data_IF_079517948522
#
_entry.id   IF_079517948522
#
_cell.length_a   1.000
_cell.length_b   1.000
_cell.length_c   1.000
_cell.angle_alpha   90.00
_cell.angle_beta   90.00
_cell.angle_gamma   90.00
#
_symmetry.space_group_name_H-M   'P 1'
#
loop_
_entity.id
_entity.type
_entity.pdbx_description
1 polymer ?
#
# COMPACT_ATOMS: atom_id res chain seq x y z
N UNK A 1 -27.25 45.38 -39.77
CA UNK A 1 -26.46 45.21 -38.00
C UNK A 1 -26.52 43.90 -38.53
N UNK A 2 -25.31 43.31 -39.48
CA UNK A 2 -25.05 41.90 -39.40
C UNK A 2 -23.49 41.49 -39.02
N UNK A 3 -23.02 41.56 -38.35
CA UNK A 3 -21.77 41.90 -37.78
C UNK A 3 -20.94 41.23 -36.79
N UNK A 4 -22.19 41.01 -35.30
CA UNK A 4 -21.22 40.72 -34.45
C UNK A 4 -21.74 39.61 -33.84
N UNK A 5 -22.51 38.65 -34.24
CA UNK A 5 -22.63 37.27 -34.23
C UNK A 5 -21.88 36.54 -33.80
N UNK A 6 -20.41 36.39 -34.52
CA UNK A 6 -19.53 35.54 -34.67
C UNK A 6 -18.24 35.86 -33.52
N UNK A 7 -18.48 37.09 -33.08
CA UNK A 7 -17.11 37.78 -32.44
C UNK A 7 -17.57 37.57 -30.98
N UNK A 8 -19.05 37.07 -30.69
CA UNK A 8 -19.52 37.09 -29.91
C UNK A 8 -19.12 35.66 -29.16
N UNK A 9 -19.64 34.33 -30.58
CA UNK A 9 -19.45 33.00 -30.17
C UNK A 9 -18.14 32.68 -29.95
N UNK A 10 -17.25 33.22 -30.58
CA UNK A 10 -15.54 33.33 -30.04
C UNK A 10 -15.16 33.78 -29.16
N UNK A 11 -15.80 34.84 -28.60
CA UNK A 11 -15.34 35.05 -27.19
C UNK A 11 -15.72 33.81 -26.20
N UNK A 12 -17.54 33.50 -26.29
CA UNK A 12 -17.96 32.63 -25.36
C UNK A 12 -16.98 31.50 -25.41
N UNK A 13 -16.67 30.97 -26.04
CA UNK A 13 -16.18 29.54 -26.92
C UNK A 13 -14.47 30.05 -25.88
N UNK A 14 -13.78 31.09 -26.10
CA UNK A 14 -12.78 31.34 -25.28
C UNK A 14 -12.94 31.35 -24.06
N UNK A 15 -14.17 32.00 -23.30
CA UNK A 15 -14.48 31.59 -21.71
C UNK A 15 -14.34 30.35 -20.91
N UNK A 16 -15.45 29.40 -22.05
CA UNK A 16 -15.29 28.12 -22.07
C UNK A 16 -13.97 27.40 -21.75
N UNK A 17 -13.07 27.60 -22.67
CA UNK A 17 -11.99 26.78 -22.62
C UNK A 17 -11.06 27.33 -21.61
N UNK A 18 -10.92 28.53 -20.99
CA UNK A 18 -10.70 28.85 -19.67
C UNK A 18 -10.95 28.68 -18.69
N UNK A 19 -11.99 28.45 -18.76
CA UNK A 19 -12.48 27.69 -17.37
C UNK A 19 -12.47 26.35 -17.03
N UNK A 20 -12.09 25.12 -18.13
CA UNK A 20 -11.85 23.59 -17.93
C UNK A 20 -10.59 23.78 -17.31
N UNK A 21 -9.29 24.66 -17.76
CA UNK A 21 -8.11 24.39 -17.33
C UNK A 21 -7.64 24.42 -16.34
N UNK A 22 -8.41 25.71 -14.72
CA UNK A 22 -8.51 25.97 -13.85
C UNK A 22 -8.89 24.72 -12.83
N UNK A 23 -9.53 23.47 -13.03
CA UNK A 23 -10.06 22.73 -12.40
C UNK A 23 -9.23 21.52 -11.86
N UNK A 24 -7.95 21.05 -12.73
CA UNK A 24 -7.26 19.86 -12.12
C UNK A 24 -6.42 20.45 -11.76
N UNK A 25 -6.23 20.26 -10.01
CA UNK A 25 -5.89 20.64 -8.69
C UNK A 25 -5.48 18.79 -8.87
N UNK A 26 -4.22 18.04 -9.32
CA UNK A 26 -3.67 16.95 -8.98
C UNK A 26 -3.37 16.54 -7.85
N UNK A 27 -4.33 16.00 -7.12
CA UNK A 27 -3.92 15.35 -5.70
C UNK A 27 -3.31 14.09 -6.18
N UNK A 28 -2.15 13.77 -5.79
CA UNK A 28 -1.78 12.42 -6.10
C UNK A 28 -1.87 11.97 -4.98
N UNK A 29 -2.28 10.66 -4.75
CA UNK A 29 -1.75 9.34 -3.84
C UNK A 29 -1.22 8.64 -4.06
N UNK A 30 -0.61 7.96 -3.40
CA UNK A 30 0.22 6.79 -3.77
C UNK A 30 0.19 5.82 -2.48
N UNK A 31 0.46 4.99 -2.71
CA UNK A 31 0.19 3.40 -1.88
C UNK A 31 2.25 3.20 -1.26
N UNK A 32 2.17 3.33 -0.07
CA UNK A 32 3.13 2.83 0.21
C UNK A 32 4.06 1.56 0.62
N UNK A 33 4.33 0.59 -0.42
CA UNK A 33 4.66 -0.75 -0.18
C UNK A 33 6.18 -1.37 0.07
N UNK A 34 6.65 -1.79 0.95
CA UNK A 34 8.06 -2.60 1.00
C UNK A 34 8.05 -3.46 1.54
N UNK A 35 8.08 -4.93 1.04
CA UNK A 35 8.36 -6.35 1.19
C UNK A 35 7.09 -6.78 0.74
N UNK A 36 7.08 -7.71 0.76
CA UNK A 36 5.74 -8.85 0.38
C UNK A 36 4.77 -8.49 1.21
N UNK A 37 3.64 -7.72 0.72
CA UNK A 37 2.35 -7.62 1.78
C UNK A 37 1.66 -8.68 1.85
N UNK A 38 1.10 -8.76 2.84
CA UNK A 38 0.60 -10.26 3.34
C UNK A 38 -1.35 -9.56 3.75
N UNK A 39 -1.69 -9.76 2.52
CA UNK A 39 -3.72 -9.10 3.00
C UNK A 39 -4.15 -10.15 4.07
N UNK A 40 -5.03 -9.87 4.49
CA UNK A 40 -6.10 -10.38 5.69
C UNK A 40 -6.83 -11.65 5.37
N UNK A 41 -6.54 -11.77 3.95
CA UNK A 41 -7.47 -12.88 3.57
C UNK A 41 -6.60 -13.72 3.18
N UNK A 42 -5.54 -13.44 2.84
CA UNK A 42 -4.01 -14.36 3.55
C UNK A 42 -3.64 -14.86 4.41
N UNK A 43 -4.18 -14.35 5.89
CA UNK A 43 -3.65 -14.11 6.64
C UNK A 43 -4.87 -14.95 7.25
N UNK A 44 -6.26 -15.08 7.24
CA UNK A 44 -6.91 -15.61 7.37
C UNK A 44 -7.39 -16.85 7.08
N UNK A 45 -6.52 -17.80 5.93
CA UNK A 45 -5.93 -18.89 5.41
C UNK A 45 -4.91 -19.67 5.97
N UNK A 46 -4.24 -19.02 7.13
CA UNK A 46 -3.41 -19.69 8.22
C UNK A 46 -4.41 -20.22 9.47
N UNK A 47 -4.30 -21.43 9.51
CA UNK A 47 -4.73 -22.57 10.19
C UNK A 47 -3.85 -23.31 11.19
N UNK A 48 -3.80 -22.74 12.66
CA UNK A 48 -3.00 -23.60 13.91
C UNK A 48 -3.31 -24.70 13.75
N UNK A 49 -2.61 -25.79 13.67
CA UNK A 49 -2.35 -26.96 13.62
C UNK A 49 -2.61 -27.76 12.58
N UNK A 50 -3.05 -27.00 11.36
CA UNK A 50 -3.34 -27.51 9.68
C UNK A 50 -2.98 -27.14 9.12
N UNK A 51 -2.19 -25.85 8.79
CA UNK A 51 -1.30 -24.73 7.78
C UNK A 51 -0.08 -25.88 7.95
N UNK A 52 0.38 -25.95 6.55
CA UNK A 52 2.11 -26.99 6.73
C UNK A 52 3.32 -25.85 6.43
N UNK A 53 4.44 -26.01 7.11
CA UNK A 53 5.58 -24.80 6.68
C UNK A 53 5.56 -24.54 5.11
N UNK A 54 5.10 -25.71 3.92
CA UNK A 54 5.04 -25.45 2.82
C UNK A 54 4.42 -24.82 2.26
N UNK A 55 2.83 -24.59 2.40
CA UNK A 55 1.57 -24.01 2.28
C UNK A 55 2.11 -22.37 2.74
N UNK A 56 2.42 -22.13 3.85
CA UNK A 56 3.35 -20.62 4.47
C UNK A 56 3.93 -20.76 2.82
N UNK A 57 5.09 -21.48 2.75
CA UNK A 57 5.99 -20.83 1.83
C UNK A 57 5.54 -20.22 0.01
N UNK A 58 4.68 -21.60 0.23
CA UNK A 58 3.75 -21.02 -1.49
C UNK A 58 2.95 -19.87 -1.34
N UNK A 59 1.81 -19.39 -0.24
CA UNK A 59 1.27 -18.72 -0.42
C UNK A 59 1.94 -17.49 0.15
N UNK A 60 3.13 -17.32 0.59
CA UNK A 60 3.48 -15.74 1.22
C UNK A 60 4.89 -15.73 0.59
N UNK A 61 5.51 -16.73 -0.62
CA UNK A 61 6.94 -16.68 -0.71
C UNK A 61 7.83 -16.90 0.43
N UNK A 62 9.24 -16.38 0.38
CA UNK A 62 10.25 -16.36 1.39
C UNK A 62 10.40 -15.53 2.29
N UNK A 63 10.39 -15.80 3.37
CA UNK A 63 10.34 -15.31 4.74
C UNK A 63 11.83 -14.19 4.66
N UNK A 64 11.12 -12.90 5.82
CA UNK A 64 12.59 -11.65 5.90
C UNK A 64 13.38 -12.43 6.59
N UNK A 65 12.69 -13.37 7.54
CA UNK A 65 13.85 -14.12 8.23
C UNK A 65 13.12 -15.40 8.90
N UNK A 66 14.27 -16.20 9.45
CA UNK A 66 13.93 -17.59 9.75
C UNK A 66 15.36 -17.70 11.11
N UNK A 67 14.28 -18.35 11.68
CA UNK A 67 14.85 -18.63 13.59
C UNK A 67 14.71 -19.96 13.55
N UNK A 68 15.36 -19.80 15.05
CA UNK A 68 15.40 -21.54 15.32
C UNK A 68 14.71 -22.77 14.38
N UNK A 69 15.91 -23.42 13.89
CA UNK A 69 16.43 -23.99 13.14
C UNK A 69 15.11 -24.22 12.03
N UNK A 70 14.92 -23.15 11.39
CA UNK A 70 13.22 -23.18 11.13
C UNK A 70 12.10 -23.39 11.32
N UNK A 71 12.10 -23.17 12.14
CA UNK A 71 10.64 -23.32 13.28
C UNK A 71 10.05 -22.33 13.71
N UNK A 72 10.97 -21.02 13.06
CA UNK A 72 9.99 -19.35 13.04
C UNK A 72 10.20 -18.65 11.72
N UNK A 73 9.16 -18.63 11.09
CA UNK A 73 9.34 -17.76 10.07
C UNK A 73 8.79 -16.44 10.03
N UNK A 74 9.56 -15.66 9.98
CA UNK A 74 8.87 -14.07 10.05
C UNK A 74 8.96 -13.25 8.68
N UNK A 75 7.98 -12.84 8.46
CA UNK A 75 7.29 -12.04 7.24
C UNK A 75 7.13 -10.23 7.75
N UNK A 76 8.38 -9.53 6.87
CA UNK A 76 7.74 -8.27 7.21
C UNK A 76 7.68 -7.03 5.82
N UNK A 77 6.83 -6.34 6.46
CA UNK A 77 6.27 -5.32 5.48
C UNK A 77 6.28 -4.30 5.40
N UNK A 78 6.00 -3.10 5.06
CA UNK A 78 5.34 -1.72 5.04
C UNK A 78 3.91 -1.14 4.76
N UNK A 79 3.18 -1.02 5.07
CA UNK A 79 2.03 -0.26 4.40
C UNK A 79 1.88 1.04 4.92
N UNK A 80 1.48 1.76 4.05
CA UNK A 80 1.00 3.09 4.41
C UNK A 80 0.54 4.17 3.05
N UNK A 81 0.30 5.45 3.39
CA UNK A 81 -0.35 6.35 2.28
C UNK A 81 0.44 7.55 1.99
N UNK A 82 0.82 8.12 1.50
CA UNK A 82 1.53 9.54 1.21
C UNK A 82 0.21 9.97 0.24
N UNK A 83 0.16 11.39 0.36
CA UNK A 83 -0.47 12.16 -0.52
C UNK A 83 0.34 13.45 -0.57
N UNK A 84 0.53 14.13 -1.62
CA UNK A 84 0.90 15.48 -1.97
C UNK A 84 -0.06 16.12 -3.01
N UNK A 85 0.09 17.62 -2.86
CA UNK A 85 -0.73 18.58 -3.74
C UNK A 85 0.66 19.76 -3.78
N UNK A 86 0.48 19.92 -5.61
CA UNK A 86 1.69 20.73 -6.01
C UNK A 86 3.17 20.50 -5.38
N UNK A 87 3.19 18.89 -5.45
CA UNK A 87 4.55 18.73 -4.62
C UNK A 87 4.97 18.97 -3.01
N UNK A 88 3.96 19.49 -2.10
CA UNK A 88 3.83 19.69 -0.93
C UNK A 88 3.13 18.36 -0.75
N UNK A 89 3.70 18.00 1.06
CA UNK A 89 3.30 16.49 1.18
C UNK A 89 3.34 15.79 2.14
N UNK A 90 3.20 14.70 2.35
CA UNK A 90 3.85 14.12 3.52
C UNK A 90 2.40 12.36 3.37
N UNK A 91 3.24 11.34 4.39
CA UNK A 91 2.70 10.57 4.09
C UNK A 91 2.92 9.66 5.80
N UNK A 92 2.17 8.45 6.14
CA UNK A 92 2.81 7.26 7.21
C UNK A 92 2.46 6.32 6.56
N UNK A 93 3.52 5.85 7.38
CA UNK A 93 3.42 4.02 6.72
C UNK A 93 3.78 3.25 8.54
N UNK A 94 3.49 2.29 8.03
CA UNK A 94 3.42 0.74 9.39
C UNK A 94 4.02 -0.08 9.33
N UNK A 95 5.35 -0.37 9.73
CA UNK A 95 5.84 -2.04 9.79
C UNK A 95 5.03 -2.84 10.07
N UNK A 96 4.82 -4.11 9.70
CA UNK A 96 3.92 -4.95 10.06
C UNK A 96 4.52 -6.17 10.40
N UNK A 97 4.43 -7.30 10.82
CA UNK A 97 5.31 -8.30 11.44
C UNK A 97 4.52 -9.32 11.47
N UNK A 98 4.69 -10.89 10.49
CA UNK A 98 4.11 -12.20 10.93
C UNK A 98 4.98 -12.38 11.24
N UNK A 99 4.92 -13.24 12.27
CA UNK A 99 5.61 -14.69 12.75
C UNK A 99 4.70 -15.55 13.21
N UNK A 100 4.87 -16.82 12.24
CA UNK A 100 4.65 -17.99 12.38
C UNK A 100 5.10 -19.12 12.72
N UNK A 101 5.22 -19.65 13.71
CA UNK A 101 5.96 -20.65 14.69
C UNK A 101 5.36 -22.08 13.99
N UNK A 102 6.01 -23.08 13.97
CA UNK A 102 5.72 -24.57 13.15
C UNK A 102 6.37 -25.38 14.34
N UNK A 103 5.47 -26.42 14.39
CA UNK A 103 5.90 -27.87 14.93
C UNK A 103 6.99 -28.99 14.66
N UNK A 104 7.67 -29.67 15.52
CA UNK A 104 8.68 -30.52 14.76
C UNK A 104 8.09 -31.28 13.49
N UNK A 105 7.00 -31.59 13.09
CA UNK A 105 6.61 -31.84 11.96
C UNK A 105 6.53 -30.81 10.73
N UNK A 106 6.27 -29.43 10.74
CA UNK A 106 6.45 -28.75 10.46
C UNK A 106 4.86 -27.83 9.69
N UNK A 107 4.04 -28.25 10.75
CA UNK A 107 2.74 -27.75 11.14
C UNK A 107 2.80 -26.66 11.67
N UNK A 108 2.02 -25.58 11.37
CA UNK A 108 1.86 -24.29 12.17
C UNK A 108 1.29 -24.42 13.33
N UNK A 109 2.20 -24.16 14.08
CA UNK A 109 1.52 -24.15 15.80
C UNK A 109 0.90 -22.98 16.27
N UNK A 110 1.74 -22.20 16.18
CA UNK A 110 0.67 -20.36 16.01
C UNK A 110 1.19 -19.68 14.89
N UNK A 111 0.54 -18.63 14.93
CA UNK A 111 1.48 -17.70 14.49
C UNK A 111 0.43 -16.09 15.13
N UNK A 112 1.32 -14.85 14.57
CA UNK A 112 0.94 -13.39 15.45
C UNK A 112 1.35 -12.75 14.26
N UNK A 113 -0.02 -11.89 13.83
CA UNK A 113 0.77 -10.54 12.82
C UNK A 113 1.13 -9.07 14.29
N UNK A 114 1.62 -8.40 14.47
CA UNK A 114 2.36 -7.40 15.40
C UNK A 114 2.08 -6.29 13.76
N UNK A 115 1.83 -4.86 14.17
CA UNK A 115 1.74 -3.52 13.81
C UNK A 115 2.61 -2.63 14.67
N UNK A 116 3.90 -1.82 14.30
CA UNK A 116 5.05 -1.26 15.05
C UNK A 116 4.22 0.28 15.63
N UNK A 117 4.25 0.00 16.33
CA UNK A 117 3.51 1.10 17.36
C UNK A 117 3.48 2.83 16.45
N UNK A 118 4.67 3.29 16.31
CA UNK A 118 5.14 4.54 15.41
C UNK A 118 5.09 4.75 14.34
N UNK A 119 4.26 5.21 13.94
CA UNK A 119 4.15 5.77 12.67
C UNK A 119 5.44 6.15 12.25
N UNK A 120 5.50 5.71 10.42
CA UNK A 120 6.94 6.40 10.34
C UNK A 120 6.24 7.52 8.93
N UNK A 121 7.32 8.29 9.48
CA UNK A 121 7.06 9.50 8.52
C UNK A 121 7.45 9.86 7.22
N UNK A 122 6.61 9.41 6.10
CA UNK A 122 7.45 9.54 4.70
C UNK A 122 7.61 11.11 4.14
N UNK A 123 8.49 11.61 4.03
CA UNK A 123 8.58 13.11 3.09
C UNK A 123 8.62 12.66 1.80
N UNK A 124 7.50 13.47 1.24
CA UNK A 124 7.54 13.92 -0.17
C UNK A 124 8.93 14.31 -1.13
N UNK A 125 9.95 13.37 -1.40
CA UNK A 125 10.83 14.31 -1.72
C UNK A 125 11.37 13.69 -3.24
N UNK A 126 11.82 14.04 -3.99
CA UNK A 126 12.93 13.77 -4.98
C UNK A 126 12.55 12.21 -6.01
#
# INVERSE_FOLDING_TARGET
MKGNAKGMKLLLLGIVGISLVLGSAACSFKAISHGTEITDEQLARIKDGSTTKQDIFMEFGNPSKIMDGEKVFFYTWTRGSKSSVLGIGGGTAYTYSLAVVFDDKGVVKSHKLTRGDTPQNVAVGD
#
